data_IF_672947720266
#
_entry.id   IF_672947720266
#
_cell.length_a   1.000
_cell.length_b   1.000
_cell.length_c   1.000
_cell.angle_alpha   90.00
_cell.angle_beta   90.00
_cell.angle_gamma   90.00
#
_symmetry.space_group_name_H-M   'P 1'
#
loop_
_entity.id
_entity.type
_entity.pdbx_description
1 polymer ?
#
# COMPACT_ATOMS: atom_id res chain seq x y z
N UNK A 1 7.68 9.05 4.84
CA UNK A 1 7.15 7.91 4.42
C UNK A 1 5.59 8.64 4.69
N UNK A 2 5.04 8.12 3.64
CA UNK A 2 3.53 8.73 3.18
C UNK A 2 2.64 8.40 4.28
N UNK A 3 1.49 9.31 4.41
CA UNK A 3 0.56 9.30 5.59
C UNK A 3 -0.54 9.65 4.45
N UNK A 4 -1.66 9.26 5.23
CA UNK A 4 -3.01 10.04 4.90
C UNK A 4 -3.88 9.72 5.80
N UNK A 5 -4.77 11.33 6.16
CA UNK A 5 -5.90 11.68 7.39
C UNK A 5 -7.62 10.12 6.29
N UNK A 6 -7.74 9.87 7.02
CA UNK A 6 -8.93 8.86 6.84
C UNK A 6 -9.64 8.46 7.93
N UNK A 7 -11.12 8.97 7.98
CA UNK A 7 -12.07 8.35 8.74
C UNK A 7 -11.34 8.58 10.47
N UNK A 8 -10.89 9.57 10.38
CA UNK A 8 -10.05 10.37 11.76
C UNK A 8 -8.63 9.37 11.99
N UNK A 9 -8.56 9.18 11.61
CA UNK A 9 -6.68 8.15 11.53
C UNK A 9 -5.77 8.41 10.43
N UNK A 10 -4.60 8.49 11.18
CA UNK A 10 -3.64 8.80 10.01
C UNK A 10 -3.29 7.05 9.20
N UNK A 11 -2.82 6.52 8.36
CA UNK A 11 -2.44 5.47 7.86
C UNK A 11 -1.37 5.74 6.81
N UNK A 12 -0.50 4.93 7.56
CA UNK A 12 0.60 4.93 6.63
C UNK A 12 0.60 4.21 5.40
N UNK A 13 0.95 4.46 3.97
CA UNK A 13 0.76 3.70 2.89
C UNK A 13 1.61 4.06 1.73
N UNK A 14 2.29 3.26 1.34
CA UNK A 14 3.12 3.35 -0.46
C UNK A 14 2.41 3.18 -1.42
N UNK A 15 3.24 3.81 -2.78
CA UNK A 15 2.25 3.03 -4.01
C UNK A 15 4.05 2.72 -5.19
N UNK A 16 3.67 1.68 -5.84
CA UNK A 16 4.23 1.90 -6.86
C UNK A 16 3.66 1.30 -8.06
N UNK A 17 3.83 2.02 -9.25
CA UNK A 17 3.33 1.66 -10.71
C UNK A 17 4.04 2.09 -11.48
N UNK A 18 3.26 2.25 -12.78
CA UNK A 18 3.92 3.22 -13.72
C UNK A 18 3.56 4.70 -13.97
N UNK A 19 4.25 5.49 -14.03
CA UNK A 19 4.30 7.18 -13.95
C UNK A 19 2.50 7.25 -14.66
N UNK A 20 2.21 5.88 -15.32
CA UNK A 20 0.29 6.76 -16.28
C UNK A 20 -0.47 6.52 -15.03
N UNK A 21 -1.51 7.46 -16.05
CA UNK A 21 -2.89 7.53 -14.69
C UNK A 21 -4.05 6.55 -15.48
N UNK A 22 -3.47 5.49 -16.54
CA UNK A 22 -4.11 4.62 -16.60
C UNK A 22 -4.02 3.29 -16.23
N UNK A 23 -2.97 3.15 -15.28
CA UNK A 23 -2.97 2.11 -14.56
C UNK A 23 -3.85 1.78 -13.63
N UNK A 24 -4.23 0.33 -14.06
CA UNK A 24 -5.58 -0.53 -12.88
C UNK A 24 -4.99 -0.01 -11.49
N UNK A 25 -6.02 0.11 -10.61
CA UNK A 25 -5.39 -0.26 -8.65
C UNK A 25 -4.92 -1.80 -8.43
N UNK A 26 -4.34 -2.21 -7.71
CA UNK A 26 -4.35 -3.45 -6.49
C UNK A 26 -4.14 -2.78 -5.24
N UNK A 27 -4.69 -3.18 -4.17
CA UNK A 27 -4.76 -2.63 -2.85
C UNK A 27 -4.24 -3.77 -1.63
N UNK A 28 -3.36 -3.54 -1.71
CA UNK A 28 -2.79 -4.98 -0.51
C UNK A 28 -2.88 -4.92 0.69
N UNK A 29 -3.99 -5.74 1.10
CA UNK A 29 -4.51 -5.63 2.31
C UNK A 29 -3.72 -6.76 3.44
N UNK A 30 -3.27 -6.65 4.59
CA UNK A 30 -2.10 -7.81 5.62
C UNK A 30 -2.99 -8.28 6.34
N UNK A 31 -2.53 -9.50 6.92
CA UNK A 31 -3.45 -10.26 8.03
C UNK A 31 -2.97 -9.65 9.07
N UNK A 32 -3.56 -9.89 10.10
CA UNK A 32 -3.30 -9.56 11.52
C UNK A 32 -1.48 -10.10 12.09
N UNK A 33 -0.90 -9.06 12.54
CA UNK A 33 0.25 -8.71 13.40
C UNK A 33 1.35 -8.04 11.82
N UNK A 34 1.02 -8.38 10.76
CA UNK A 34 1.54 -7.21 9.60
C UNK A 34 1.68 -5.85 9.22
N UNK A 35 2.25 -5.54 8.02
CA UNK A 35 2.48 -3.93 7.63
C UNK A 35 2.38 -4.12 6.69
N UNK A 36 2.70 -2.73 5.57
CA UNK A 36 2.97 -2.90 3.92
C UNK A 36 3.77 -3.27 3.99
N UNK A 37 4.99 -4.02 4.43
CA UNK A 37 5.81 -4.97 4.40
C UNK A 37 5.82 -6.13 3.90
N UNK A 38 4.26 -6.77 4.47
CA UNK A 38 4.15 -7.95 3.55
C UNK A 38 4.17 -8.64 2.99
N UNK A 39 4.18 -6.79 1.96
CA UNK A 39 4.34 -7.57 0.47
C UNK A 39 5.65 -7.05 -0.57
N UNK A 40 6.59 -7.36 -0.02
CA UNK A 40 7.62 -6.72 -0.45
C UNK A 40 8.20 -7.55 -1.47
N UNK A 41 8.05 -8.78 -1.57
CA UNK A 41 8.18 -9.71 -2.93
C UNK A 41 7.19 -9.52 -4.05
N UNK A 42 6.10 -9.59 -3.76
CA UNK A 42 4.90 -8.94 -4.68
C UNK A 42 4.81 -7.85 -5.03
N UNK A 43 5.27 -7.17 -4.62
CA UNK A 43 4.84 -5.56 -5.46
C UNK A 43 5.91 -5.47 -6.66
N UNK A 44 6.83 -5.77 -6.65
CA UNK A 44 7.94 -5.83 -7.86
C UNK A 44 7.23 -6.32 -8.94
N UNK A 45 6.48 -7.71 -8.54
CA UNK A 45 5.81 -8.31 -10.01
C UNK A 45 4.49 -7.57 -10.31
N UNK A 46 3.96 -7.13 -9.52
CA UNK A 46 2.41 -6.64 -9.87
C UNK A 46 2.71 -4.66 -10.31
N UNK A 47 3.75 -4.41 -9.90
CA UNK A 47 4.31 -2.98 -10.27
C UNK A 47 4.48 -2.31 -11.70
N UNK A 48 5.08 -3.27 -12.33
CA UNK A 48 4.93 -3.65 -13.65
C UNK A 48 3.79 -3.04 -14.42
N UNK A 49 2.69 -3.25 -14.26
CA UNK A 49 1.25 -2.75 -14.99
C UNK A 49 0.35 -2.36 -14.62
N UNK A 50 0.14 -2.81 -12.82
CA UNK A 50 -0.83 -2.22 -11.92
C UNK A 50 0.14 -0.97 -11.24
N UNK A 51 -0.79 -0.14 -10.48
CA UNK A 51 -0.91 1.05 -8.97
C UNK A 51 -1.14 -0.04 -8.13
N UNK A 52 0.27 -0.31 -7.71
CA UNK A 52 0.07 -1.26 -6.05
C UNK A 52 -0.09 -0.10 -4.72
N UNK A 53 -1.10 -0.37 -4.45
CA UNK A 53 -1.09 0.48 -2.95
C UNK A 53 -0.77 -0.73 -2.37
N UNK A 54 0.19 -0.31 -1.46
CA UNK A 54 0.24 -0.73 -0.22
C UNK A 54 0.06 -0.14 1.32
N UNK A 55 -0.50 -0.41 2.16
CA UNK A 55 -0.65 0.61 3.23
C UNK A 55 -0.84 -0.50 4.82
N UNK A 56 -0.71 0.33 5.77
CA UNK A 56 -0.37 -0.79 6.98
C UNK A 56 -1.86 -0.45 7.82
N UNK A 57 -2.88 -1.52 8.33
CA UNK A 57 -3.85 -1.55 8.92
C UNK A 57 -3.97 -0.46 9.83
N UNK A 58 -5.10 0.24 10.68
CA UNK A 58 -4.80 0.80 11.87
C UNK A 58 -4.29 -0.06 13.05
N UNK A 59 -3.70 0.65 13.56
CA UNK A 59 -2.51 0.60 14.85
C UNK A 59 -1.12 -0.72 14.71
N UNK A 60 -0.83 -0.63 13.17
CA UNK A 60 0.18 -1.99 12.71
C UNK A 60 0.96 -1.03 11.79
N UNK A 61 2.42 -1.59 11.98
CA UNK A 61 3.24 -0.45 11.34
C UNK A 61 3.59 1.13 12.02
N UNK A 62 3.42 2.47 11.28
CA UNK A 62 3.25 3.62 11.40
C UNK A 62 1.97 4.35 11.15
N UNK A 63 0.69 3.54 11.33
CA UNK A 63 -0.29 4.02 11.57
C UNK A 63 -1.13 3.77 12.53
#
# INVERSE_FOLDING_TARGET
MSKVAVNGIEIEYQRYGPDSSEANSIVFAHGAGGNLLSWFQQVPYFSRKYDCVVFSHRGFGHS
#
